data_IF_079360129677
#
_entry.id   IF_079360129677
#
_cell.length_a   1.000
_cell.length_b   1.000
_cell.length_c   1.000
_cell.angle_alpha   90.00
_cell.angle_beta   90.00
_cell.angle_gamma   90.00
#
_symmetry.space_group_name_H-M   'P 1'
#
loop_
_entity.id
_entity.type
_entity.pdbx_description
1 polymer ?
#
# COMPACT_ATOMS: atom_id res chain seq x y z
N UNK A 1 9.85 11.66 -4.86
CA UNK A 1 10.21 12.25 -3.58
C UNK A 1 9.01 10.95 -2.62
N UNK A 2 9.61 9.88 -1.71
CA UNK A 2 8.51 9.43 -0.93
C UNK A 2 8.04 10.04 -0.06
N UNK A 3 7.25 9.81 0.76
CA UNK A 3 6.29 10.59 2.36
C UNK A 3 7.38 10.48 3.02
N UNK A 4 7.60 11.35 4.40
CA UNK A 4 8.00 10.83 5.34
C UNK A 4 7.14 9.24 6.07
N UNK A 5 7.94 8.21 6.47
CA UNK A 5 7.51 7.30 7.55
C UNK A 5 7.92 7.30 8.66
N UNK A 6 7.32 7.22 9.69
CA UNK A 6 7.27 6.67 10.63
C UNK A 6 7.31 5.20 11.27
N UNK A 7 8.72 4.54 11.36
CA UNK A 7 8.95 3.40 12.10
C UNK A 7 8.38 3.02 13.21
N UNK A 8 7.61 2.09 13.82
CA UNK A 8 7.15 1.99 14.94
C UNK A 8 7.87 0.22 15.35
N UNK A 9 8.11 0.19 16.32
CA UNK A 9 9.11 -1.46 17.10
C UNK A 9 7.63 -1.85 17.82
N UNK A 10 7.61 -2.99 17.08
CA UNK A 10 6.43 -3.84 17.69
C UNK A 10 6.75 -4.47 18.92
N UNK A 11 8.02 -4.59 19.70
CA UNK A 11 8.21 -4.84 20.76
C UNK A 11 8.19 -4.18 22.38
N UNK A 12 8.25 -2.75 21.24
CA UNK A 12 7.59 -1.24 22.49
C UNK A 12 6.55 -1.74 22.59
N UNK A 13 5.74 -1.75 21.44
CA UNK A 13 4.11 -1.91 21.44
C UNK A 13 3.63 -3.45 22.32
N UNK A 14 4.47 -4.38 22.34
CA UNK A 14 4.33 -5.97 23.01
C UNK A 14 4.40 -5.45 24.32
N UNK A 15 5.58 -4.50 24.73
CA UNK A 15 5.72 -4.01 26.30
C UNK A 15 4.60 -3.27 27.04
N UNK A 16 3.74 -2.75 26.00
CA UNK A 16 2.69 -1.88 26.27
C UNK A 16 1.46 -2.71 26.47
N UNK A 17 0.63 -3.29 25.35
CA UNK A 17 0.12 -4.14 25.34
C UNK A 17 0.19 -5.41 24.32
N UNK A 18 0.29 -6.62 24.42
CA UNK A 18 0.75 -8.01 23.89
C UNK A 18 -0.71 -8.34 23.24
N UNK A 19 -1.69 -7.97 23.42
CA UNK A 19 -3.45 -8.25 22.96
C UNK A 19 -3.81 -7.22 21.90
N UNK A 20 -3.03 -6.38 22.48
CA UNK A 20 -2.95 -5.10 20.77
C UNK A 20 -2.58 -5.95 19.75
N UNK A 21 -0.85 -5.70 19.72
CA UNK A 21 -0.21 -6.53 19.11
C UNK A 21 -0.64 -7.79 18.14
N UNK A 22 -1.01 -8.60 18.85
CA UNK A 22 -1.66 -9.96 18.13
C UNK A 22 -2.35 -9.70 17.51
N UNK A 23 -3.42 -9.05 17.73
CA UNK A 23 -4.79 -8.65 16.96
C UNK A 23 -4.32 -7.96 15.63
N UNK A 24 -3.42 -7.16 15.97
CA UNK A 24 -3.06 -6.03 14.54
C UNK A 24 -2.40 -6.91 13.92
N UNK A 25 -1.53 -7.88 14.48
CA UNK A 25 -0.59 -9.03 13.08
C UNK A 25 -1.67 -9.69 12.55
N UNK A 26 -2.73 -10.18 12.97
CA UNK A 26 -3.75 -11.09 12.46
C UNK A 26 -4.55 -10.33 11.71
N UNK A 27 -5.46 -8.76 12.00
CA UNK A 27 -6.23 -7.87 11.04
C UNK A 27 -5.48 -6.41 10.84
N UNK A 28 -4.76 -6.52 10.27
CA UNK A 28 -3.60 -5.11 10.39
C UNK A 28 -4.26 -3.85 9.93
N UNK A 29 -5.35 -4.00 8.92
CA UNK A 29 -5.69 -2.74 8.12
C UNK A 29 -6.46 -1.50 8.92
N UNK A 30 -7.33 -1.75 9.81
CA UNK A 30 -8.15 -1.04 10.48
C UNK A 30 -6.84 -0.42 11.80
N UNK A 31 -6.10 -1.06 12.11
CA UNK A 31 -5.43 -0.19 13.23
C UNK A 31 -3.97 0.21 12.17
N UNK A 32 -4.05 -0.40 11.00
CA UNK A 32 -2.49 0.55 10.26
C UNK A 32 -3.26 2.57 10.29
N UNK A 33 -4.58 2.08 9.40
CA UNK A 33 -5.46 3.85 9.17
C UNK A 33 -5.20 4.38 10.44
N UNK A 34 -6.15 3.44 11.75
CA UNK A 34 -5.99 4.51 12.97
C UNK A 34 -4.45 5.83 13.77
N UNK A 35 -3.77 4.30 13.34
CA UNK A 35 -1.91 4.65 13.56
C UNK A 35 -1.60 5.72 12.48
N UNK A 36 -1.80 5.78 11.35
CA UNK A 36 -1.27 6.62 10.62
C UNK A 36 -2.19 8.27 10.87
N UNK A 37 -3.72 8.00 11.02
CA UNK A 37 -4.14 9.29 11.41
C UNK A 37 -3.70 9.56 12.44
N UNK A 38 -3.61 9.32 13.45
CA UNK A 38 -3.23 9.31 15.17
C UNK A 38 -1.84 9.92 14.60
N UNK A 39 -0.86 9.63 14.11
CA UNK A 39 0.50 9.71 13.68
C UNK A 39 0.49 11.52 12.99
N UNK A 40 -0.41 11.42 11.88
CA UNK A 40 -0.49 12.65 11.58
C UNK A 40 -0.60 13.77 12.11
N UNK A 41 -2.56 13.66 13.52
CA UNK A 41 -2.71 13.92 14.36
C UNK A 41 -1.58 15.26 15.08
N UNK A 42 -1.22 13.98 15.33
CA UNK A 42 0.18 14.45 16.42
C UNK A 42 1.24 15.50 16.02
N UNK A 43 1.58 14.62 15.07
CA UNK A 43 2.59 15.66 14.17
C UNK A 43 1.72 17.08 13.50
N UNK A 44 0.80 17.35 13.28
CA UNK A 44 0.46 18.19 12.72
C UNK A 44 0.51 19.67 14.17
N UNK A 45 -0.08 19.16 15.26
CA UNK A 45 0.35 19.59 16.66
C UNK A 45 1.34 20.19 16.88
N UNK A 46 2.75 19.34 16.71
CA UNK A 46 4.01 20.19 17.17
C UNK A 46 4.91 20.49 16.59
N UNK A 47 5.04 20.13 14.83
CA UNK A 47 5.93 20.76 14.43
C UNK A 47 5.34 21.75 13.18
N UNK A 48 5.73 22.56 13.33
CA UNK A 48 5.80 23.56 11.62
C UNK A 48 6.23 23.57 10.45
N UNK A 49 7.76 22.62 10.36
CA UNK A 49 7.61 21.66 9.45
C UNK A 49 6.94 21.20 8.59
N UNK A 50 6.25 20.26 9.95
CA UNK A 50 5.27 18.97 9.06
C UNK A 50 3.72 19.71 8.91
N UNK A 51 4.05 20.97 9.07
CA UNK A 51 2.42 21.65 8.87
C UNK A 51 2.34 22.30 7.37
N UNK A 52 3.88 22.41 6.97
CA UNK A 52 4.26 22.88 5.58
C UNK A 52 4.10 21.32 4.67
N UNK A 53 4.42 20.42 4.98
CA UNK A 53 4.39 19.53 4.59
C UNK A 53 2.78 18.79 4.40
N UNK A 54 1.98 18.81 5.49
CA UNK A 54 0.35 19.09 5.42
C UNK A 54 0.05 19.49 4.36
N UNK A 55 0.66 20.69 4.07
CA UNK A 55 -0.16 21.86 3.05
C UNK A 55 -0.08 21.41 1.68
N UNK A 56 0.98 20.57 1.30
CA UNK A 56 1.76 20.03 -0.25
C UNK A 56 0.61 18.60 -0.19
N UNK A 57 -0.31 18.19 1.10
CA UNK A 57 -0.89 16.81 0.92
C UNK A 57 -0.32 15.66 1.06
N UNK A 58 0.92 15.68 1.34
CA UNK A 58 2.00 14.87 2.21
C UNK A 58 1.47 14.35 3.40
N UNK A 59 1.12 12.73 3.30
CA UNK A 59 1.02 12.03 4.65
C UNK A 59 1.63 11.62 4.91
N UNK A 60 1.81 11.31 6.28
CA UNK A 60 2.73 10.17 7.26
C UNK A 60 2.34 9.14 7.06
N UNK A 61 3.45 8.01 6.89
CA UNK A 61 2.77 6.90 6.85
C UNK A 61 3.30 5.69 8.03
N UNK A 62 3.04 4.79 8.12
CA UNK A 62 3.09 4.01 9.29
C UNK A 62 4.18 2.86 8.62
N UNK A 63 5.36 2.18 9.09
CA UNK A 63 5.71 1.30 9.04
C UNK A 63 6.25 0.34 10.21
N UNK A 64 6.18 -0.60 10.19
CA UNK A 64 7.02 -1.81 11.21
C UNK A 64 8.01 -2.49 11.64
N UNK A 65 8.69 -2.05 12.48
CA UNK A 65 10.09 -3.31 12.89
C UNK A 65 10.09 -4.45 13.83
N UNK A 66 10.83 -4.98 14.12
CA UNK A 66 10.88 -5.75 15.37
C UNK A 66 10.67 -6.86 14.98
N UNK A 67 10.36 -7.64 15.94
CA UNK A 67 10.38 -9.34 16.28
C UNK A 67 8.82 -9.57 15.58
N UNK A 68 8.30 -10.05 14.70
CA UNK A 68 7.34 -10.87 14.26
C UNK A 68 6.97 -12.18 14.55
N UNK A 69 7.36 -12.82 15.57
CA UNK A 69 7.39 -13.98 15.86
C UNK A 69 7.00 -15.23 14.83
N UNK A 70 5.59 -15.81 15.28
CA UNK A 70 5.43 -16.39 14.13
C UNK A 70 4.66 -16.30 12.39
N UNK A 71 4.92 -14.85 12.68
CA UNK A 71 4.16 -13.93 11.76
C UNK A 71 5.49 -13.78 10.70
N UNK A 72 6.82 -14.22 10.95
CA UNK A 72 8.49 -14.27 10.37
C UNK A 72 8.31 -15.40 9.59
N UNK A 73 8.18 -15.87 8.29
CA UNK A 73 8.07 -16.60 7.29
C UNK A 73 8.42 -16.85 5.91
N UNK A 74 9.68 -17.87 5.31
CA UNK A 74 9.90 -17.88 4.17
C UNK A 74 9.16 -17.41 2.88
N UNK A 75 9.32 -17.11 1.71
CA UNK A 75 8.74 -17.51 0.86
C UNK A 75 7.32 -18.84 0.75
N UNK A 76 8.19 -19.95 1.34
CA UNK A 76 7.85 -21.21 1.12
C UNK A 76 6.55 -21.34 2.20
N UNK A 77 6.47 -20.72 3.44
CA UNK A 77 5.91 -20.71 4.45
C UNK A 77 4.67 -19.86 4.63
N UNK A 78 4.28 -19.34 3.36
CA UNK A 78 3.21 -18.16 2.68
C UNK A 78 1.76 -19.15 2.85
N UNK A 79 1.09 -19.71 3.81
CA UNK A 79 -0.03 -20.31 3.21
C UNK A 79 -1.05 -19.30 3.75
N UNK A 80 -2.34 -19.95 3.52
CA UNK A 80 -3.89 -19.44 3.43
C UNK A 80 -4.10 -18.98 4.99
N UNK A 81 -3.47 -19.36 6.33
CA UNK A 81 -3.48 -18.45 7.37
C UNK A 81 -2.56 -17.37 7.10
N UNK A 82 -1.97 -16.77 6.63
CA UNK A 82 -1.24 -15.72 6.43
C UNK A 82 -2.36 -14.81 5.76
N UNK A 83 -2.89 -15.40 5.27
CA UNK A 83 -4.04 -14.17 4.31
C UNK A 83 -4.46 -12.73 5.38
N UNK A 84 -4.28 -11.96 4.59
CA UNK A 84 -4.77 -10.64 5.33
C UNK A 84 -4.17 -10.48 6.88
N UNK A 85 -3.12 -10.98 7.04
CA UNK A 85 -2.24 -10.46 8.10
C UNK A 85 -1.02 -10.00 8.21
N UNK A 86 -0.18 -9.50 9.38
CA UNK A 86 1.08 -8.65 8.99
C UNK A 86 1.86 -9.71 9.12
N UNK A 87 2.93 -10.00 8.11
CA UNK A 87 4.52 -10.63 7.76
C UNK A 87 4.82 -10.61 7.40
N UNK A 88 6.11 -11.07 8.14
CA UNK A 88 7.58 -10.59 7.58
C UNK A 88 7.97 -11.56 6.68
N UNK A 89 8.67 -11.56 5.91
CA UNK A 89 9.19 -12.78 4.64
C UNK A 89 10.21 -12.23 4.94
N UNK A 90 11.32 -13.31 4.24
CA UNK A 90 12.93 -12.91 4.20
C UNK A 90 13.24 -13.46 2.73
N UNK A 91 14.40 -13.21 2.17
CA UNK A 91 14.62 -13.60 1.19
C UNK A 91 15.27 -12.80 0.01
N UNK A 92 15.87 -12.97 -1.01
CA UNK A 92 16.87 -12.67 -2.21
C UNK A 92 15.84 -12.04 -3.13
N UNK A 93 16.07 -10.91 -3.55
CA UNK A 93 15.69 -10.15 -4.89
C UNK A 93 15.89 -10.28 -5.72
N UNK A 94 15.73 -11.34 -6.35
CA UNK A 94 16.03 -11.51 -7.72
C UNK A 94 15.37 -10.90 -8.80
N UNK A 95 14.68 -10.50 -8.76
CA UNK A 95 13.66 -9.47 -9.52
C UNK A 95 13.00 -8.50 -9.05
N UNK A 96 13.34 -7.12 -10.17
CA UNK A 96 12.68 -5.88 -9.60
C UNK A 96 12.14 -5.09 -10.73
N UNK A 97 10.81 -4.89 -10.91
CA UNK A 97 10.01 -4.16 -12.25
C UNK A 97 10.40 -3.05 -12.66
N UNK A 98 10.18 -2.38 -13.14
CA UNK A 98 10.43 -0.72 -13.81
C UNK A 98 9.38 -0.18 -12.87
N UNK A 99 9.28 0.98 -12.07
CA UNK A 99 8.35 1.92 -11.42
C UNK A 99 7.47 2.18 -13.21
N UNK A 100 6.16 1.82 -12.52
CA UNK A 100 4.94 2.24 -13.46
C UNK A 100 4.04 3.32 -12.66
N UNK A 101 3.72 3.99 -13.19
CA UNK A 101 2.85 4.82 -12.88
C UNK A 101 0.67 4.15 -13.11
N UNK A 102 0.42 4.14 -11.59
CA UNK A 102 -0.80 3.66 -11.57
C UNK A 102 -1.87 4.47 -11.37
N UNK A 103 -2.88 4.65 -12.20
CA UNK A 103 -4.46 5.72 -11.88
C UNK A 103 -4.89 5.74 -10.77
N UNK A 104 -5.12 6.46 -10.20
CA UNK A 104 -6.19 6.39 -8.44
C UNK A 104 -7.33 7.19 -8.72
N UNK A 105 -7.22 8.38 -9.51
CA UNK A 105 -8.44 8.98 -9.93
C UNK A 105 -8.37 9.26 -11.26
N UNK A 106 -9.20 9.87 -11.86
CA UNK A 106 -9.36 10.07 -13.47
C UNK A 106 -10.21 11.19 -13.58
N UNK A 107 -9.93 12.53 -14.01
CA UNK A 107 -10.90 13.61 -14.42
C UNK A 107 -11.06 13.13 -16.04
N UNK A 108 -12.25 13.22 -16.31
CA UNK A 108 -12.77 13.50 -17.77
C UNK A 108 -13.65 14.66 -17.94
N UNK A 109 -12.95 15.24 -19.11
CA UNK A 109 -13.99 16.62 -19.29
C UNK A 109 -14.98 16.32 -20.89
N UNK A 110 -15.55 17.18 -20.72
CA UNK A 110 -16.88 16.81 -21.76
C UNK A 110 -16.50 18.60 -22.84
N UNK A 111 -15.89 18.28 -24.05
CA UNK A 111 -15.98 19.45 -24.96
C UNK A 111 -17.37 20.17 -25.17
N UNK A 112 -18.13 19.29 -25.10
CA UNK A 112 -19.47 19.86 -24.75
C UNK A 112 -20.35 20.66 -24.03
N UNK A 113 -20.18 19.89 -23.34
CA UNK A 113 -21.21 20.32 -22.21
C UNK A 113 -20.63 21.56 -20.99
N UNK A 114 -19.10 21.52 -21.40
CA UNK A 114 -18.04 21.82 -19.74
C UNK A 114 -17.84 21.44 -18.51
N UNK A 115 -18.38 20.04 -18.25
CA UNK A 115 -18.76 19.81 -17.27
C UNK A 115 -17.06 18.33 -17.28
N UNK A 116 -16.82 18.54 -15.80
CA UNK A 116 -15.60 17.47 -15.85
C UNK A 116 -16.66 16.50 -14.73
N UNK A 117 -16.07 14.73 -15.07
CA UNK A 117 -16.24 13.79 -14.21
C UNK A 117 -15.33 13.19 -13.56
N UNK A 118 -14.99 13.18 -12.35
CA UNK A 118 -14.34 13.07 -11.74
C UNK A 118 -15.01 11.34 -11.10
N UNK A 119 -13.56 9.79 -11.62
CA UNK A 119 -13.95 8.79 -11.11
C UNK A 119 -12.64 8.02 -10.26
N UNK A 120 -13.04 7.77 -9.14
CA UNK A 120 -12.18 7.03 -8.48
C UNK A 120 -11.78 5.26 -8.75
N UNK A 121 -10.63 4.86 -9.08
CA UNK A 121 -10.53 3.74 -8.99
C UNK A 121 -9.46 2.75 -7.53
N UNK A 122 -10.12 1.55 -7.70
CA UNK A 122 -9.63 1.23 -6.95
C UNK A 122 -8.85 -0.18 -7.12
N UNK A 123 -7.60 -0.46 -6.49
CA UNK A 123 -6.64 -1.65 -6.94
C UNK A 123 -7.59 -2.85 -6.19
N UNK A 124 -7.15 -3.91 -6.69
CA UNK A 124 -7.70 -5.20 -5.95
C UNK A 124 -6.86 -5.42 -5.28
N UNK A 125 -5.73 -5.01 -4.79
CA UNK A 125 -4.23 -5.25 -4.20
C UNK A 125 -3.90 -4.51 -3.56
N UNK A 126 -4.88 -2.99 -3.44
CA UNK A 126 -4.20 -1.97 -2.50
C UNK A 126 -5.15 -2.55 -0.76
N UNK A 127 -4.29 -2.10 0.06
CA UNK A 127 -4.65 -2.28 1.24
C UNK A 127 -5.84 -1.46 2.08
N UNK A 128 -5.90 -0.12 0.90
CA UNK A 128 -6.91 1.26 1.13
C UNK A 128 -8.10 0.47 1.18
N UNK A 129 -8.96 0.14 2.68
CA UNK A 129 -10.07 0.16 3.08
C UNK A 129 -10.72 0.98 1.77
N UNK A 130 -11.47 0.58 0.77
CA UNK A 130 -12.17 1.45 -0.16
C UNK A 130 -12.80 2.25 0.95
N UNK A 131 -12.70 3.73 1.18
CA UNK A 131 -14.10 4.68 1.84
C UNK A 131 -15.35 4.20 1.65
N UNK A 132 -16.03 4.14 2.30
CA UNK A 132 -17.76 4.51 2.43
C UNK A 132 -18.30 5.20 1.11
N UNK A 133 -19.05 4.99 0.64
CA UNK A 133 -19.98 5.80 -0.60
C UNK A 133 -20.35 6.52 0.00
N UNK A 134 -20.12 8.34 -0.10
CA UNK A 134 -21.14 8.98 0.49
C UNK A 134 -22.04 9.02 -0.23
N UNK A 135 -23.37 8.76 -0.06
CA UNK A 135 -24.29 9.65 -1.22
C UNK A 135 -24.37 11.32 -1.46
N UNK A 136 -25.60 11.75 -1.82
CA UNK A 136 -25.51 13.12 -2.13
C UNK A 136 -26.21 14.28 -0.93
N UNK A 137 -26.56 13.00 0.12
CA UNK A 137 -26.78 14.01 1.49
C UNK A 137 -25.91 13.98 2.69
N UNK A 138 -24.47 13.23 2.12
CA UNK A 138 -22.96 13.22 2.86
C UNK A 138 -23.19 12.04 4.36
N UNK A 139 -24.29 11.27 3.82
CA UNK A 139 -24.00 9.24 4.06
C UNK A 139 -23.44 8.41 3.62
N UNK A 140 -22.72 7.93 4.88
CA UNK A 140 -22.06 6.90 4.48
C UNK A 140 -22.87 6.05 4.55
N UNK A 141 -22.61 4.82 3.16
CA UNK A 141 -22.95 3.84 2.96
C UNK A 141 -22.30 2.54 2.45
N UNK A 142 -22.40 1.85 3.84
CA UNK A 142 -21.50 0.81 4.43
C UNK A 142 -21.30 -0.62 3.25
N UNK A 143 -22.33 -0.79 2.32
CA UNK A 143 -21.93 -1.60 1.46
C UNK A 143 -21.74 -0.88 0.23
N UNK A 144 -21.33 -0.53 0.08
CA UNK A 144 -20.52 0.69 -1.58
C UNK A 144 -19.08 0.88 -0.85
N UNK A 145 -18.51 0.29 -1.70
CA UNK A 145 -17.21 1.00 -1.19
C UNK A 145 -16.75 2.12 -2.64
N UNK A 146 -15.82 3.31 -2.12
CA UNK A 146 -15.64 4.34 -3.45
C UNK A 146 -14.80 3.70 -4.67
N UNK A 147 -14.86 4.25 -5.26
CA UNK A 147 -14.47 3.95 -6.43
C UNK A 147 -14.25 2.23 -7.25
N UNK A 148 -14.21 1.91 -8.32
CA UNK A 148 -14.50 1.14 -9.43
C UNK A 148 -13.25 0.09 -9.70
N UNK A 149 -13.16 -1.44 -9.02
CA UNK A 149 -12.42 -1.92 -9.60
C UNK A 149 -12.00 -2.25 -11.11
N UNK A 150 -12.61 -1.86 -12.18
CA UNK A 150 -12.18 -1.98 -13.65
C UNK A 150 -11.58 -0.53 -14.24
N UNK A 151 -10.53 -1.25 -14.84
CA UNK A 151 -9.61 -0.01 -15.16
C UNK A 151 -10.32 0.19 -16.78
N UNK A 152 -11.48 0.38 -17.19
CA UNK A 152 -12.28 0.64 -18.05
C UNK A 152 -12.77 2.09 -17.77
N UNK A 153 -11.48 3.13 -18.77
CA UNK A 153 -11.78 4.63 -18.24
C UNK A 153 -13.33 4.88 -19.29
N UNK A 154 -14.73 5.73 -18.49
CA UNK A 154 -15.55 6.17 -19.39
C UNK A 154 -15.16 7.42 -20.43
N UNK A 155 -15.68 6.42 -21.30
CA UNK A 155 -15.96 7.03 -22.96
C UNK A 155 -16.36 8.16 -23.31
N UNK A 156 -17.78 8.07 -22.69
CA UNK A 156 -18.96 8.88 -23.05
C UNK A 156 -19.41 9.34 -21.04
N UNK A 157 -20.54 10.63 -21.65
CA UNK A 157 -20.83 11.61 -20.39
C UNK A 157 -22.30 10.49 -20.66
N UNK A 158 -23.24 10.36 -19.63
CA UNK A 158 -24.90 10.42 -19.47
C UNK A 158 -25.55 10.70 -20.48
N UNK A 159 -25.15 11.67 -20.87
CA UNK A 159 -25.73 12.43 -22.01
C UNK A 159 -25.54 11.56 -23.65
N UNK A 160 -24.51 10.52 -23.66
CA UNK A 160 -23.76 10.09 -24.62
C UNK A 160 -22.80 11.17 -25.31
N UNK A 161 -22.40 12.03 -24.78
CA UNK A 161 -21.61 12.75 -25.44
C UNK A 161 -19.69 12.46 -25.04
N UNK A 162 -18.93 12.57 -25.89
CA UNK A 162 -17.85 11.82 -25.76
C UNK A 162 -16.94 12.91 -24.83
N UNK A 163 -16.72 12.06 -23.96
CA UNK A 163 -15.07 12.11 -22.69
C UNK A 163 -14.12 12.68 -23.35
N UNK A 164 -12.78 13.13 -22.65
CA UNK A 164 -11.71 13.48 -23.08
C UNK A 164 -10.82 13.57 -21.70
N UNK A 165 -9.84 12.44 -21.63
CA UNK A 165 -8.92 12.20 -20.74
C UNK A 165 -8.33 13.68 -20.18
N UNK A 166 -8.54 14.26 -18.69
CA UNK A 166 -7.28 14.96 -18.07
C UNK A 166 -6.35 15.01 -17.79
N UNK A 167 -4.94 14.44 -18.08
CA UNK A 167 -3.73 13.52 -17.27
C UNK A 167 -4.05 14.90 -16.34
N UNK A 168 -3.34 16.39 -16.39
CA UNK A 168 -2.93 17.41 -15.56
C UNK A 168 -4.08 17.49 -14.14
N UNK A 169 -5.13 16.58 -13.98
CA UNK A 169 -5.91 16.83 -13.38
C UNK A 169 -6.21 15.09 -12.88
N UNK A 170 -5.62 14.62 -13.21
CA UNK A 170 -5.58 12.95 -12.98
C UNK A 170 -4.59 12.60 -11.89
N UNK A 171 -4.81 11.82 -10.43
CA UNK A 171 -4.17 11.64 -9.83
C UNK A 171 -3.53 9.61 -9.96
N UNK A 172 -2.31 9.96 -10.06
CA UNK A 172 -1.31 8.92 -9.89
C UNK A 172 -0.78 8.41 -8.39
N UNK A 173 -0.21 7.15 -8.70
CA UNK A 173 0.27 6.52 -7.79
C UNK A 173 1.08 5.56 -8.20
N UNK A 174 3.13 5.71 -8.08
CA UNK A 174 3.97 5.03 -8.51
C UNK A 174 3.62 3.37 -7.61
N UNK A 175 4.31 2.29 -9.10
CA UNK A 175 3.90 0.86 -8.39
C UNK A 175 5.26 0.02 -8.81
N UNK A 176 5.18 -0.71 -8.41
CA UNK A 176 6.65 -1.51 -8.85
C UNK A 176 6.52 -3.29 -8.19
N UNK A 177 6.93 -3.98 -8.85
CA UNK A 177 6.81 -5.49 -8.58
C UNK A 177 8.52 -5.79 -7.90
N UNK A 178 8.35 -6.66 -6.77
CA UNK A 178 10.15 -7.21 -6.17
C UNK A 178 9.41 -8.56 -6.64
N UNK A 179 10.21 -9.43 -7.11
CA UNK A 179 10.15 -10.73 -6.95
C UNK A 179 11.40 -10.90 -5.53
N UNK A 180 11.38 -12.20 -5.07
CA UNK A 180 11.54 -12.59 -3.83
C UNK A 180 11.56 -13.77 -3.47
N UNK A 181 13.00 -14.64 -3.66
CA UNK A 181 12.92 -15.80 -3.73
C UNK A 181 13.61 -16.17 -2.39
N UNK A 182 13.24 -17.32 -1.89
CA UNK A 182 13.69 -18.36 -0.73
C UNK A 182 15.82 -18.22 -0.85
N UNK A 183 15.80 -18.71 0.66
CA UNK A 183 17.01 -18.56 0.68
C UNK A 183 17.60 -19.77 0.65
N UNK A 184 18.57 -20.14 -0.35
CA UNK A 184 19.15 -21.58 -0.90
C UNK A 184 19.30 -22.59 0.47
N UNK A 185 20.21 -21.74 1.48
CA UNK A 185 20.14 -22.46 2.64
C UNK A 185 19.04 -22.96 3.68
N UNK A 186 18.35 -22.30 3.45
CA UNK A 186 16.75 -22.53 4.12
C UNK A 186 15.95 -23.64 3.35
N UNK A 187 16.33 -23.13 2.42
CA UNK A 187 15.35 -24.43 1.89
C UNK A 187 15.62 -26.66 1.75
N UNK A 188 14.51 -26.64 1.60
CA UNK A 188 14.97 -27.95 1.80
C UNK A 188 15.63 -28.74 1.02
N UNK A 189 16.50 -29.75 0.84
CA UNK A 189 17.29 -30.78 -0.10
C UNK A 189 16.40 -31.24 -0.84
N UNK A 190 16.88 -31.31 -2.29
CA UNK A 190 16.39 -31.49 -3.09
C UNK A 190 15.30 -30.69 -3.48
N UNK A 191 14.91 -30.01 -3.10
CA UNK A 191 13.77 -28.72 -3.80
C UNK A 191 14.02 -27.89 -4.41
N UNK A 192 13.50 -27.03 -5.56
CA UNK A 192 13.95 -25.54 -6.02
C UNK A 192 13.35 -24.90 -5.28
N UNK A 193 14.00 -23.84 -4.49
CA UNK A 193 13.65 -22.44 -3.89
C UNK A 193 12.10 -21.95 -4.56
N UNK A 194 11.51 -21.36 -3.42
CA UNK A 194 10.09 -20.96 -3.81
C UNK A 194 10.42 -19.20 -4.17
N UNK A 195 9.63 -19.16 -5.04
CA UNK A 195 9.86 -17.44 -4.70
C UNK A 195 8.77 -17.04 -4.80
N UNK A 196 8.03 -15.37 -4.27
CA UNK A 196 7.06 -14.66 -4.04
C UNK A 196 6.87 -13.05 -4.52
N UNK A 197 6.18 -12.71 -5.67
CA UNK A 197 5.88 -11.37 -5.72
C UNK A 197 5.60 -10.75 -4.98
N UNK A 198 5.99 -9.42 -4.20
CA UNK A 198 6.09 -8.51 -3.41
C UNK A 198 5.28 -6.87 -4.46
N UNK A 199 4.19 -6.76 -4.26
CA UNK A 199 4.19 -5.56 -4.67
C UNK A 199 4.34 -4.57 -3.70
N UNK A 200 5.38 -3.44 -4.47
CA UNK A 200 4.96 -1.63 -4.02
C UNK A 200 4.47 -0.67 -4.67
N UNK A 201 4.13 -0.10 -3.35
CA UNK A 201 3.20 1.30 -3.82
C UNK A 201 3.25 2.44 -3.25
N UNK A 202 3.56 3.54 -4.07
CA UNK A 202 3.34 5.03 -3.53
C UNK A 202 4.84 5.03 -2.85
N UNK A 203 5.30 5.65 -1.95
CA UNK A 203 5.98 5.78 -0.64
C UNK A 203 7.52 4.62 -0.52
N UNK A 204 6.99 3.29 -1.10
CA UNK A 204 7.60 2.37 -0.86
C UNK A 204 8.20 2.23 -2.26
N UNK A 205 7.83 2.52 -3.61
CA UNK A 205 8.89 2.05 -4.90
C UNK A 205 9.86 2.89 -4.89
N UNK A 206 10.00 4.73 -3.64
CA UNK A 206 11.26 5.00 -3.48
C UNK A 206 12.40 4.67 -2.70
N UNK A 207 11.91 3.46 -1.37
CA UNK A 207 12.66 3.21 -1.06
C UNK A 207 13.80 2.40 -1.01
N UNK A 208 13.33 1.16 -2.13
CA UNK A 208 14.28 0.56 -2.78
C UNK A 208 15.61 0.57 -3.49
N UNK A 209 16.01 1.01 -2.97
CA UNK A 209 17.60 1.14 -3.75
C UNK A 209 18.17 0.07 -3.52
N UNK A 210 17.92 -0.55 -5.27
CA UNK A 210 18.73 -1.94 -5.54
C UNK A 210 19.78 -2.02 -5.31
N UNK A 211 20.48 -1.54 -4.04
CA UNK A 211 22.27 -1.86 -4.04
C UNK A 211 22.92 -2.72 -4.30
N UNK A 212 23.20 -3.10 -5.47
CA UNK A 212 23.97 -4.73 -5.89
C UNK A 212 25.59 -4.92 -5.08
N UNK A 213 25.65 -5.52 -3.72
CA UNK A 213 26.36 -5.88 -3.00
C UNK A 213 26.49 -7.10 -3.64
N UNK A 214 28.14 -7.72 -3.75
CA UNK A 214 28.33 -8.79 -4.28
C UNK A 214 28.77 -9.96 -3.21
N UNK A 215 27.60 -9.70 -1.90
CA UNK A 215 27.05 -10.84 -1.05
C UNK A 215 25.58 -11.08 -1.01
N UNK A 216 25.13 -10.90 -1.85
CA UNK A 216 23.44 -10.73 -2.17
C UNK A 216 22.88 -9.67 -1.34
N UNK A 217 21.70 -9.33 -1.95
CA UNK A 217 20.72 -7.77 -1.32
C UNK A 217 20.15 -8.94 -0.43
N UNK A 218 20.45 -8.37 0.81
CA UNK A 218 19.31 -9.08 1.79
C UNK A 218 18.68 -7.73 2.07
N UNK A 219 17.15 -8.27 1.56
CA UNK A 219 16.09 -7.00 1.54
C UNK A 219 15.42 -6.89 2.57
N UNK A 220 15.44 -7.18 3.99
CA UNK A 220 14.26 -7.33 4.85
C UNK A 220 13.06 -6.26 4.59
N UNK A 221 11.84 -7.22 3.88
CA UNK A 221 10.87 -6.90 3.84
C UNK A 221 9.94 -7.19 4.58
N UNK A 222 9.95 -6.20 5.68
CA UNK A 222 8.80 -5.96 6.63
C UNK A 222 7.61 -5.34 5.94
N UNK A 223 6.81 -6.16 5.81
CA UNK A 223 5.27 -6.16 4.72
C UNK A 223 4.41 -6.95 5.38
N UNK A 224 3.18 -5.89 5.42
CA UNK A 224 1.90 -6.46 4.80
C UNK A 224 1.35 -7.41 3.55
N UNK A 225 0.95 -8.84 4.17
CA UNK A 225 0.49 -9.41 3.03
C UNK A 225 -1.06 -9.06 2.48
N UNK A 226 -1.29 -8.17 1.74
CA UNK A 226 -2.64 -8.25 1.53
C UNK A 226 -2.63 -8.24 -0.21
N UNK A 227 -3.21 -9.46 -0.15
CA UNK A 227 -3.55 -9.82 -1.80
C UNK A 227 -2.42 -10.86 -2.10
N UNK A 228 -3.16 -11.89 -2.08
CA UNK A 228 -2.99 -13.45 -3.33
C UNK A 228 -4.50 -13.30 -3.40
#
# INVERSE_FOLDING_TARGET
MGGPRLVVNLNDLRSLDSTLVNRMMSTPIPYIVALEAAANEIASQESTTYTKLSLENITLKVGFEGSFGSNHVSPRGLLSSCLKSLVCVEGIVTKCSTVRPKIVQSVHYCPKTGNSLKRDYRDSTALELGMPEVDESGREMPDRIRGVTNNIYPSKDKENNPLEMEYGLSKYKDHQTVTIQEMPERAPMGQLPRSVDIILDNDLVSGVECKWSASGVQVECKWSASGV
#
